data_IF_306676824549
#
_entry.id   IF_306676824549
#
_cell.length_a   1.000
_cell.length_b   1.000
_cell.length_c   1.000
_cell.angle_alpha   90.00
_cell.angle_beta   90.00
_cell.angle_gamma   90.00
#
_symmetry.space_group_name_H-M   'P 1'
#
loop_
_entity.id
_entity.type
_entity.pdbx_description
1 polymer ?
#
# COMPACT_ATOMS: atom_id res chain seq x y z
N UNK A 1 -21.61 26.64 -13.32
CA UNK A 1 -21.49 24.83 -13.14
C UNK A 1 -20.55 24.77 -12.20
N UNK A 2 -19.79 24.91 -10.61
CA UNK A 2 -18.67 24.20 -10.00
C UNK A 2 -18.93 22.84 -9.89
N UNK A 3 -18.54 22.08 -10.74
CA UNK A 3 -18.68 20.61 -10.32
C UNK A 3 -17.52 20.49 -8.72
N UNK A 4 -18.75 20.43 -7.77
CA UNK A 4 -17.30 19.91 -6.34
C UNK A 4 -17.07 18.82 -6.92
N UNK A 5 -15.51 18.40 -7.34
CA UNK A 5 -15.09 17.29 -7.44
C UNK A 5 -14.18 17.21 -5.69
N UNK A 6 -15.54 16.18 -4.79
CA UNK A 6 -14.97 15.90 -3.57
C UNK A 6 -13.17 15.42 -3.74
N UNK A 7 -13.10 15.71 -2.14
CA UNK A 7 -11.63 15.06 -2.37
C UNK A 7 -10.64 14.21 -3.22
N UNK A 8 -9.89 13.90 -4.40
CA UNK A 8 -9.51 13.51 -4.69
C UNK A 8 -9.19 12.32 -4.00
N UNK A 9 -9.59 11.28 -3.48
CA UNK A 9 -9.02 10.41 -2.81
C UNK A 9 -7.17 9.74 -3.25
N UNK A 10 -6.15 10.76 -2.78
CA UNK A 10 -5.07 10.35 -3.25
C UNK A 10 -4.72 8.95 -2.37
N UNK A 11 -5.25 7.79 -3.27
CA UNK A 11 -4.73 6.64 -2.87
C UNK A 11 -2.84 6.24 -3.15
N UNK A 12 -2.16 6.00 -2.17
CA UNK A 12 -1.01 5.99 -2.18
C UNK A 12 -0.27 4.24 -2.94
N UNK A 13 0.20 4.10 -4.02
CA UNK A 13 0.78 2.88 -4.44
C UNK A 13 2.24 2.69 -4.23
N UNK A 14 2.57 1.69 -3.69
CA UNK A 14 4.04 1.48 -3.02
C UNK A 14 4.23 -0.15 -3.80
N UNK A 15 5.08 -0.03 -4.96
CA UNK A 15 6.18 -1.01 -5.63
C UNK A 15 7.18 -1.72 -4.87
N UNK A 16 7.34 -2.79 -4.51
CA UNK A 16 8.29 -3.57 -3.87
C UNK A 16 8.58 -4.52 -4.95
N UNK A 17 9.75 -4.79 -5.09
CA UNK A 17 10.61 -6.31 -4.93
C UNK A 17 11.07 -6.74 -4.45
N UNK A 18 10.65 -7.87 -4.35
CA UNK A 18 10.69 -9.00 -3.49
C UNK A 18 11.48 -10.44 -3.97
N UNK A 19 12.42 -10.32 -3.78
CA UNK A 19 13.68 -11.88 -4.22
C UNK A 19 13.77 -12.61 -2.85
N UNK A 20 13.24 -11.99 -1.48
CA UNK A 20 14.20 -13.28 -0.57
C UNK A 20 12.81 -13.03 0.31
N UNK A 21 12.75 -14.12 1.56
CA UNK A 21 11.35 -14.70 2.36
C UNK A 21 11.51 -13.13 3.55
N UNK A 22 12.54 -12.64 3.77
CA UNK A 22 12.97 -11.39 4.73
C UNK A 22 12.43 -10.21 4.41
N UNK A 23 12.04 -9.90 2.82
CA UNK A 23 11.55 -8.63 1.90
C UNK A 23 9.99 -9.05 1.96
N UNK A 24 9.41 -10.20 2.11
CA UNK A 24 7.74 -10.49 2.12
C UNK A 24 7.47 -10.43 3.07
N UNK A 25 8.63 -10.83 5.01
CA UNK A 25 7.54 -10.47 5.98
C UNK A 25 7.61 -9.24 6.32
N UNK A 26 8.83 -7.97 6.05
CA UNK A 26 9.04 -7.02 5.87
C UNK A 26 7.54 -6.48 4.94
N UNK A 27 7.32 -6.43 3.52
CA UNK A 27 6.13 -6.07 3.31
C UNK A 27 4.39 -6.38 4.00
N UNK A 28 4.67 -7.42 4.35
CA UNK A 28 3.79 -8.51 5.17
C UNK A 28 3.57 -7.20 6.78
N UNK A 29 4.43 -6.91 7.50
CA UNK A 29 4.54 -6.14 8.12
C UNK A 29 3.53 -4.59 7.99
N UNK A 30 4.36 -3.94 6.88
CA UNK A 30 3.61 -2.55 5.80
C UNK A 30 2.10 -3.10 6.11
N UNK A 31 1.90 -4.10 5.05
CA UNK A 31 0.22 -4.36 4.59
C UNK A 31 -0.30 -4.50 6.49
N UNK A 32 -0.07 -4.95 7.31
CA UNK A 32 -0.63 -5.55 8.97
C UNK A 32 -0.83 -3.93 9.29
N UNK A 33 0.32 -2.90 9.25
CA UNK A 33 0.56 -1.65 9.38
C UNK A 33 -0.60 -0.45 9.19
N UNK A 34 -0.46 -0.72 8.07
CA UNK A 34 -1.99 0.11 6.81
C UNK A 34 -3.62 -0.47 6.83
N UNK A 35 -4.48 0.20 8.15
CA UNK A 35 -5.86 -0.47 7.96
C UNK A 35 -6.54 -0.14 6.09
N UNK A 36 -6.85 -1.31 5.46
CA UNK A 36 -7.83 -1.39 4.54
C UNK A 36 -6.43 -1.13 3.20
N UNK A 37 -5.08 -1.39 3.54
CA UNK A 37 -4.41 -1.58 2.41
C UNK A 37 -4.60 -2.74 1.96
N UNK A 38 -4.55 -3.07 0.77
CA UNK A 38 -3.85 -4.13 -0.26
C UNK A 38 -2.54 -4.68 -0.88
N UNK A 39 -2.64 -5.78 -0.94
CA UNK A 39 -1.05 -6.39 -1.98
C UNK A 39 -1.96 -6.65 -2.86
N UNK A 40 -0.94 -6.55 -4.22
CA UNK A 40 -1.16 -7.40 -5.20
C UNK A 40 0.10 -7.83 -6.03
N UNK A 41 0.16 -9.07 -6.64
CA UNK A 41 1.62 -9.38 -7.52
C UNK A 41 1.12 -8.81 -8.69
N UNK A 42 2.28 -8.11 -9.33
CA UNK A 42 2.05 -7.47 -10.11
C UNK A 42 2.67 -8.60 -11.56
N UNK A 43 3.96 -8.78 -11.41
CA UNK A 43 5.19 -9.40 -12.13
C UNK A 43 6.78 -9.72 -11.33
N UNK A 44 7.27 -11.06 -11.67
CA UNK A 44 8.35 -11.44 -11.11
C UNK A 44 8.77 -10.73 -9.99
N UNK A 45 8.21 -11.10 -8.48
CA UNK A 45 8.70 -10.99 -7.58
C UNK A 45 8.38 -9.25 -7.53
N UNK A 46 7.70 -8.88 -8.66
CA UNK A 46 6.95 -7.05 -8.05
C UNK A 46 5.62 -7.36 -7.28
N UNK A 47 5.69 -6.83 -6.32
CA UNK A 47 4.61 -6.44 -5.39
C UNK A 47 3.82 -4.95 -5.53
N UNK A 48 3.07 -4.60 -5.28
CA UNK A 48 2.22 -3.74 -4.82
C UNK A 48 1.21 -3.42 -3.70
N UNK A 49 1.50 -2.86 -2.86
CA UNK A 49 0.76 -2.12 -1.42
C UNK A 49 0.42 -0.74 -2.01
N UNK A 50 -0.95 -1.30 -2.06
CA UNK A 50 -1.89 -0.04 -2.29
C UNK A 50 -2.96 0.68 -0.81
N UNK A 51 -2.00 1.64 -0.28
CA UNK A 51 -3.08 2.32 0.68
C UNK A 51 -3.98 3.13 0.45
N UNK A 52 -5.32 2.79 1.07
CA UNK A 52 -6.51 3.72 0.31
C UNK A 52 -5.72 5.09 1.18
N UNK A 53 -6.80 6.62 0.79
CA UNK A 53 -6.94 7.80 1.45
C UNK A 53 -7.75 7.21 2.97
N UNK A 54 -7.09 7.88 3.81
CA UNK A 54 -7.08 7.62 5.44
C UNK A 54 -7.01 5.92 6.24
N UNK A 55 -6.03 5.52 5.35
CA UNK A 55 -5.53 4.54 5.56
C UNK A 55 -3.99 4.73 6.04
N UNK A 56 -4.02 5.51 8.00
CA UNK A 56 -2.81 6.15 8.19
C UNK A 56 -2.28 4.34 8.66
N UNK A 57 -0.83 4.29 8.57
CA UNK A 57 0.00 3.30 8.45
C UNK A 57 0.80 3.23 10.27
N UNK A 58 0.39 2.98 11.12
CA UNK A 58 1.11 3.13 12.35
C UNK A 58 2.90 2.09 12.12
N UNK A 59 3.13 3.44 12.38
CA UNK A 59 4.89 2.88 12.63
C UNK A 59 5.05 1.86 13.85
N UNK A 60 5.10 0.51 13.74
CA UNK A 60 5.61 -0.07 14.75
C UNK A 60 7.08 -0.17 14.63
N UNK A 61 7.83 0.28 15.36
CA UNK A 61 9.10 0.17 15.85
C UNK A 61 9.48 -0.35 16.64
#
# INVERSE_FOLDING_TARGET
MITDRGPERTEVMVMFRILTHREWDALQGWHASCPGSTVEHLYRGIYVLTIPAGGACEETA
#
